data_IF_754936595590
#
_entry.id   IF_754936595590
#
_cell.length_a   1.000
_cell.length_b   1.000
_cell.length_c   1.000
_cell.angle_alpha   90.00
_cell.angle_beta   90.00
_cell.angle_gamma   90.00
#
_symmetry.space_group_name_H-M   'P 1'
#
loop_
_entity.id
_entity.type
_entity.pdbx_description
1 polymer ?
#
# COMPACT_ATOMS: atom_id res chain seq x y z
N UNK A 1 -8.81 -16.25 -10.34
CA UNK A 1 -9.08 -14.90 -9.90
C UNK A 1 -10.26 -13.74 -10.30
N UNK A 2 -11.24 -13.64 -8.84
CA UNK A 2 -12.32 -12.28 -9.41
C UNK A 2 -11.93 -10.97 -9.53
N UNK A 3 -11.26 -9.97 -10.75
CA UNK A 3 -11.04 -8.69 -10.91
C UNK A 3 -12.08 -7.60 -9.97
N UNK A 4 -10.93 -6.96 -8.93
CA UNK A 4 -11.66 -6.52 -8.24
C UNK A 4 -12.49 -5.14 -8.35
N UNK A 5 -13.53 -4.53 -7.74
CA UNK A 5 -14.15 -3.54 -8.35
C UNK A 5 -13.71 -2.02 -8.29
N UNK A 6 -13.93 -1.31 -8.97
CA UNK A 6 -12.71 -0.03 -9.02
C UNK A 6 -13.31 0.45 -7.72
N UNK A 7 -14.55 0.76 -7.12
CA UNK A 7 -14.46 1.04 -5.52
C UNK A 7 -13.52 0.17 -4.42
N UNK A 8 -13.73 -1.30 -4.51
CA UNK A 8 -12.93 -1.86 -3.69
C UNK A 8 -11.17 -1.54 -3.98
N UNK A 9 -10.75 -1.82 -4.99
CA UNK A 9 -9.46 -1.38 -5.60
C UNK A 9 -8.58 0.29 -4.86
N UNK A 10 -9.76 1.09 -5.17
CA UNK A 10 -9.51 2.58 -4.60
C UNK A 10 -9.48 2.45 -3.29
N UNK A 11 -10.47 1.90 -2.43
CA UNK A 11 -10.61 1.40 -0.94
C UNK A 11 -9.19 0.89 -0.88
N UNK A 12 -8.93 -0.30 -1.44
CA UNK A 12 -7.32 -0.51 -1.11
C UNK A 12 -6.16 -0.04 -1.23
N UNK A 13 -5.85 1.25 -2.63
CA UNK A 13 -5.26 2.00 -2.67
C UNK A 13 -4.95 3.04 -1.73
N UNK A 14 -6.09 3.62 -1.00
CA UNK A 14 -6.01 4.34 0.06
C UNK A 14 -6.01 3.78 1.59
N UNK A 15 -6.08 2.35 1.51
CA UNK A 15 -5.14 1.60 3.02
C UNK A 15 -3.49 1.47 2.43
N UNK A 16 -3.65 0.78 1.02
CA UNK A 16 -1.95 0.98 0.81
C UNK A 16 -1.14 2.52 1.11
N UNK A 17 -1.77 3.73 0.56
CA UNK A 17 -1.12 4.95 0.95
C UNK A 17 -1.13 5.13 2.47
N UNK A 18 -2.19 4.92 3.25
CA UNK A 18 -1.69 5.18 4.16
C UNK A 18 -1.02 4.30 5.25
N UNK A 19 -1.18 3.54 5.20
CA UNK A 19 -0.32 2.30 5.93
C UNK A 19 1.31 2.58 5.45
N UNK A 20 1.65 3.13 4.70
CA UNK A 20 2.88 3.31 3.90
C UNK A 20 3.49 5.00 4.65
N UNK A 21 2.37 6.12 4.81
CA UNK A 21 2.69 7.09 5.01
C UNK A 21 2.73 7.11 6.99
N UNK A 22 1.86 6.40 7.51
CA UNK A 22 1.77 5.99 8.90
C UNK A 22 3.03 5.60 9.46
N UNK A 23 3.66 4.59 8.50
CA UNK A 23 4.93 3.54 8.57
C UNK A 23 6.58 4.79 8.54
N UNK A 24 6.01 5.83 7.74
CA UNK A 24 7.45 6.79 7.46
C UNK A 24 7.53 7.08 8.53
N UNK A 25 5.77 8.35 9.05
CA UNK A 25 5.66 9.16 10.16
C UNK A 25 6.67 8.57 11.09
N UNK A 26 5.91 6.87 11.77
CA UNK A 26 6.46 6.55 13.10
C UNK A 26 8.04 6.09 13.19
N UNK A 27 8.54 5.37 11.93
CA UNK A 27 9.78 5.34 11.65
C UNK A 27 10.74 6.77 12.00
N UNK A 28 9.91 7.49 11.92
CA UNK A 28 10.80 9.32 11.89
C UNK A 28 10.99 9.34 13.51
N UNK A 29 10.34 8.66 14.41
CA UNK A 29 9.94 9.02 15.81
C UNK A 29 10.75 7.78 16.81
N UNK A 30 10.88 6.27 16.12
CA UNK A 30 11.49 5.33 16.53
C UNK A 30 12.29 4.79 15.87
N UNK A 31 13.29 4.67 16.22
CA UNK A 31 15.27 3.96 15.70
C UNK A 31 14.82 2.50 15.21
N UNK A 32 13.79 2.38 14.51
CA UNK A 32 13.58 0.47 14.15
C UNK A 32 15.23 0.25 13.59
N UNK A 33 15.44 -0.92 13.66
CA UNK A 33 16.44 -1.50 12.83
C UNK A 33 15.72 -1.83 11.29
N UNK A 34 16.53 -1.94 10.65
CA UNK A 34 16.45 -1.63 9.07
C UNK A 34 15.50 -2.72 8.38
N UNK A 35 15.61 -3.81 9.35
CA UNK A 35 15.15 -5.10 7.99
C UNK A 35 13.23 -4.74 8.68
N UNK A 36 12.89 -4.16 10.19
CA UNK A 36 11.76 -3.74 10.53
C UNK A 36 11.27 -2.33 9.68
N UNK A 37 11.96 -1.62 9.36
CA UNK A 37 11.45 -0.63 8.67
C UNK A 37 11.58 -0.85 7.00
N UNK A 38 12.34 -1.73 6.06
CA UNK A 38 12.44 -2.38 4.80
C UNK A 38 10.46 -3.17 5.03
N UNK A 39 10.79 -3.79 6.46
CA UNK A 39 9.04 -4.89 5.99
C UNK A 39 7.95 -4.23 6.09
N UNK A 40 7.74 -3.02 7.18
CA UNK A 40 6.53 -2.11 6.71
C UNK A 40 6.15 -1.33 5.62
N UNK A 41 7.48 -1.15 4.95
CA UNK A 41 7.54 -0.07 3.58
C UNK A 41 7.18 -1.46 2.71
N UNK A 42 7.81 -2.90 2.71
CA UNK A 42 7.33 -4.06 1.82
C UNK A 42 6.07 -3.68 1.73
N UNK A 43 5.35 -3.88 3.46
CA UNK A 43 3.62 -4.22 3.19
C UNK A 43 3.00 -3.31 2.76
N UNK A 44 2.95 -2.31 2.85
CA UNK A 44 2.57 -0.91 2.17
C UNK A 44 2.71 -1.01 0.66
N UNK A 45 3.71 -0.81 0.01
CA UNK A 45 3.99 -1.20 -1.41
C UNK A 45 3.43 -2.24 -1.66
N UNK A 46 3.44 -4.04 -0.90
CA UNK A 46 2.99 -5.18 -1.55
C UNK A 46 1.29 -4.70 -1.76
N UNK A 47 0.52 -3.80 -0.61
CA UNK A 47 -0.93 -3.67 -0.83
C UNK A 47 -1.02 -2.59 -2.08
N UNK A 48 -0.30 -2.46 -2.40
CA UNK A 48 -0.73 -1.18 -3.63
C UNK A 48 -0.37 -2.01 -4.75
N UNK A 49 0.38 -2.86 -5.10
CA UNK A 49 0.56 -3.69 -6.11
C UNK A 49 -0.59 -4.63 -6.43
N UNK A 50 -1.25 -5.23 -5.30
CA UNK A 50 -2.51 -6.42 -5.53
C UNK A 50 -3.53 -5.08 -5.67
N UNK A 51 -3.41 -4.01 -5.51
CA UNK A 51 -5.01 -2.85 -5.36
C UNK A 51 -4.54 -2.92 -7.42
N UNK A 52 -3.13 -2.39 -7.72
CA UNK A 52 -3.31 -2.10 -9.26
C UNK A 52 -3.15 -3.30 -10.04
N UNK A 53 -2.24 -4.85 -10.16
CA UNK A 53 -2.68 -5.65 -10.62
C UNK A 53 -3.75 -6.46 -10.34
N UNK A 54 -4.81 -6.83 -9.55
CA UNK A 54 -5.91 -7.02 -9.18
C UNK A 54 -7.25 -6.24 -9.73
N UNK A 55 -6.53 -4.54 -9.41
CA UNK A 55 -7.56 -3.64 -9.27
C UNK A 55 -8.26 -3.22 -10.89
N UNK A 56 -9.13 -3.37 -11.04
CA UNK A 56 -9.70 -2.64 -11.81
C UNK A 56 -9.72 -1.24 -12.65
N UNK A 57 -8.05 -0.82 -12.62
CA UNK A 57 -7.55 0.95 -13.11
C UNK A 57 -7.43 0.74 -14.53
N UNK A 58 -8.62 0.82 -14.87
CA UNK A 58 -8.61 1.96 -16.67
C UNK A 58 -7.67 3.22 -16.36
N UNK A 59 -6.73 3.09 -16.00
CA UNK A 59 -5.88 4.15 -16.76
C UNK A 59 -6.21 5.42 -17.20
N UNK A 60 -6.28 6.48 -16.51
CA UNK A 60 -7.08 7.67 -17.50
C UNK A 60 -6.34 7.92 -18.26
N UNK A 61 -7.25 7.50 -19.77
CA UNK A 61 -6.21 8.22 -21.42
C UNK A 61 -6.44 9.61 -21.28
#
# INVERSE_FOLDING_TARGET
MKKLTRRKSLILISIGMFVTAASQIFFHFVGLPDLAKGLFFGFGIGILLVALIFGSFKAAR
#
